data_IF_119595700382
#
_entry.id   IF_119595700382
#
_cell.length_a   1.000
_cell.length_b   1.000
_cell.length_c   1.000
_cell.angle_alpha   90.00
_cell.angle_beta   90.00
_cell.angle_gamma   90.00
#
_symmetry.space_group_name_H-M   'P 1'
#
loop_
_entity.id
_entity.type
_entity.pdbx_description
1 polymer ?
#
# COMPACT_ATOMS: atom_id res chain seq x y z
N UNK A 1 -8.70 7.15 33.13
CA UNK A 1 -9.59 6.34 32.42
C UNK A 1 -9.76 5.22 33.08
N UNK A 2 -10.41 4.74 33.53
CA UNK A 2 -11.63 2.89 33.76
C UNK A 2 -11.07 2.71 32.24
N UNK A 3 -10.54 1.14 32.22
CA UNK A 3 -11.02 0.51 30.68
C UNK A 3 -12.29 0.71 30.20
N UNK A 4 -13.00 0.64 30.38
CA UNK A 4 -14.53 1.34 29.59
C UNK A 4 -14.03 2.45 29.07
N UNK A 5 -14.04 3.29 29.94
CA UNK A 5 -14.13 5.00 29.50
C UNK A 5 -12.90 4.67 28.47
N UNK A 6 -11.87 4.31 28.43
CA UNK A 6 -10.19 3.81 27.37
C UNK A 6 -11.60 3.32 26.02
N UNK A 7 -11.95 2.11 26.14
CA UNK A 7 -12.52 1.51 25.21
C UNK A 7 -13.84 2.49 24.42
N UNK A 8 -14.50 3.32 24.94
CA UNK A 8 -15.50 4.05 24.15
C UNK A 8 -14.88 5.41 23.45
N UNK A 9 -13.68 5.49 24.51
CA UNK A 9 -13.01 6.77 23.36
C UNK A 9 -12.43 5.78 22.10
N UNK A 10 -11.42 4.87 21.97
CA UNK A 10 -10.70 4.39 21.03
C UNK A 10 -12.38 3.77 20.10
N UNK A 11 -13.10 3.59 20.55
CA UNK A 11 -14.18 2.82 19.59
C UNK A 11 -14.92 4.46 19.43
N UNK A 12 -14.98 5.55 19.70
CA UNK A 12 -15.53 6.45 18.89
C UNK A 12 -14.88 7.09 17.73
N UNK A 13 -13.02 7.11 18.35
CA UNK A 13 -12.18 7.80 17.06
C UNK A 13 -12.44 6.47 16.00
N UNK A 14 -12.23 5.19 16.11
CA UNK A 14 -12.21 4.03 15.06
C UNK A 14 -13.63 4.02 14.51
N UNK A 15 -14.96 4.64 14.83
CA UNK A 15 -16.27 4.41 14.40
C UNK A 15 -16.07 5.78 13.01
N UNK A 16 -15.25 7.02 13.71
CA UNK A 16 -15.40 7.86 12.68
C UNK A 16 -14.27 7.64 11.59
N UNK A 17 -13.25 7.22 11.69
CA UNK A 17 -12.65 6.56 10.29
C UNK A 17 -12.95 5.58 9.92
N UNK A 18 -13.66 4.47 10.75
CA UNK A 18 -14.32 3.51 9.72
C UNK A 18 -15.58 4.55 8.73
N UNK A 19 -16.18 5.59 9.07
CA UNK A 19 -16.99 6.11 8.19
C UNK A 19 -16.71 6.84 7.08
N UNK A 20 -15.44 7.49 7.46
CA UNK A 20 -14.77 8.31 6.64
C UNK A 20 -14.20 7.02 5.52
N UNK A 21 -13.61 5.87 5.69
CA UNK A 21 -13.66 5.30 4.55
C UNK A 21 -14.54 4.55 4.01
N UNK A 22 -15.56 4.28 4.81
CA UNK A 22 -17.14 3.94 3.73
C UNK A 22 -17.60 4.79 2.44
N UNK A 23 -17.48 6.07 2.94
CA UNK A 23 -17.52 7.31 2.34
C UNK A 23 -16.85 7.40 1.22
N UNK A 24 -15.44 6.99 1.23
CA UNK A 24 -14.58 6.84 0.31
C UNK A 24 -14.96 6.05 -0.59
N UNK A 25 -15.09 4.43 -0.07
CA UNK A 25 -15.22 3.41 -1.02
C UNK A 25 -17.14 3.33 -2.22
N UNK A 26 -17.68 4.72 -1.05
CA UNK A 26 -19.17 5.14 -1.82
C UNK A 26 -19.20 5.90 -2.36
N UNK A 27 -18.14 7.04 -2.77
CA UNK A 27 -18.22 8.15 -3.53
C UNK A 27 -17.05 8.47 -4.37
N UNK A 28 -15.90 7.54 -4.20
CA UNK A 28 -14.67 7.73 -5.52
C UNK A 28 -15.09 6.85 -6.31
N UNK A 29 -15.84 6.11 -6.72
CA UNK A 29 -15.84 5.53 -7.58
C UNK A 29 -16.96 6.69 -8.61
N UNK A 30 -17.90 7.48 -8.10
CA UNK A 30 -19.21 8.32 -8.36
C UNK A 30 -18.56 9.49 -8.47
N UNK A 31 -16.95 9.89 -8.09
CA UNK A 31 -16.28 10.70 -8.41
C UNK A 31 -17.45 11.99 -7.73
N UNK A 32 -18.09 11.63 -6.80
CA UNK A 32 -18.71 12.64 -5.94
C UNK A 32 -17.95 13.50 -4.79
N UNK A 33 -16.72 13.96 -5.21
CA UNK A 33 -15.38 14.60 -4.75
C UNK A 33 -16.22 15.65 -3.49
N UNK A 34 -17.07 16.65 -3.83
CA UNK A 34 -17.88 17.23 -2.65
C UNK A 34 -18.19 16.01 -1.61
N UNK A 35 -18.66 15.25 -1.47
CA UNK A 35 -19.29 14.70 -0.30
C UNK A 35 -18.16 13.93 0.63
N UNK A 36 -16.71 13.53 -0.10
CA UNK A 36 -15.54 12.99 -0.09
C UNK A 36 -15.15 13.92 1.05
N UNK A 37 -15.16 15.69 0.53
CA UNK A 37 -14.45 16.55 1.18
C UNK A 37 -15.03 16.87 2.64
N UNK A 38 -16.80 16.91 2.43
CA UNK A 38 -17.38 17.25 3.40
C UNK A 38 -16.79 15.71 4.55
N UNK A 39 -16.69 14.80 4.40
CA UNK A 39 -16.51 13.79 5.31
C UNK A 39 -15.22 13.81 6.13
N UNK A 40 -14.27 14.58 4.80
CA UNK A 40 -12.78 14.56 5.54
C UNK A 40 -13.76 15.56 6.76
N UNK A 41 -13.91 17.09 6.33
CA UNK A 41 -13.73 18.24 7.15
C UNK A 41 -14.00 17.29 8.43
N UNK A 42 -15.50 17.19 8.74
CA UNK A 42 -16.56 16.53 9.60
C UNK A 42 -15.52 15.14 10.34
N UNK A 43 -14.64 14.50 9.93
CA UNK A 43 -13.61 13.54 10.45
C UNK A 43 -12.63 14.22 11.19
N UNK A 44 -11.89 15.10 11.01
CA UNK A 44 -10.88 16.32 10.81
C UNK A 44 -11.72 17.06 12.43
N UNK A 45 -13.05 17.31 12.38
CA UNK A 45 -13.39 18.31 13.04
C UNK A 45 -13.56 17.32 14.43
N UNK A 46 -13.57 15.76 14.34
CA UNK A 46 -14.76 14.98 15.51
C UNK A 46 -13.13 14.57 16.14
N UNK A 47 -12.47 14.44 15.68
CA UNK A 47 -10.85 13.96 15.98
C UNK A 47 -10.10 14.84 16.59
N UNK A 48 -9.97 16.79 16.66
CA UNK A 48 -10.32 17.54 17.30
C UNK A 48 -11.13 18.14 18.31
N UNK A 49 -12.19 17.68 18.48
CA UNK A 49 -13.25 17.56 19.44
C UNK A 49 -12.58 16.90 20.93
N UNK A 50 -12.17 15.04 20.33
CA UNK A 50 -12.22 14.26 20.94
C UNK A 50 -10.91 14.59 21.66
N UNK A 51 -9.44 15.33 20.90
CA UNK A 51 -8.70 15.59 21.09
C UNK A 51 -8.53 16.40 22.22
N UNK A 52 -9.72 17.94 22.15
CA UNK A 52 -9.58 18.99 23.06
C UNK A 52 -10.67 18.16 24.28
N UNK A 53 -11.07 17.16 24.60
CA UNK A 53 -12.05 16.67 25.68
C UNK A 53 -11.26 15.76 26.13
N UNK A 54 -10.18 15.02 25.64
CA UNK A 54 -8.86 14.20 25.83
C UNK A 54 -7.90 15.15 27.05
N UNK A 55 -7.91 16.55 26.68
CA UNK A 55 -6.55 17.32 27.19
C UNK A 55 -7.58 17.84 28.85
N UNK A 56 -8.76 17.96 28.73
CA UNK A 56 -9.70 18.55 29.61
C UNK A 56 -9.86 17.86 31.10
N UNK A 57 -9.43 16.56 30.37
CA UNK A 57 -9.69 14.99 31.52
C UNK A 57 -8.38 14.83 31.80
N UNK A 58 -7.35 15.11 31.84
CA UNK A 58 -5.98 14.95 32.22
C UNK A 58 -5.28 13.99 31.49
N UNK A 59 -5.36 13.81 30.17
CA UNK A 59 -5.16 13.20 29.37
C UNK A 59 -4.14 14.06 28.07
N UNK A 60 -3.41 14.67 28.42
CA UNK A 60 -2.76 15.56 27.66
C UNK A 60 -2.24 14.89 26.52
N UNK A 61 -1.01 13.47 26.85
CA UNK A 61 -0.82 12.65 26.20
C UNK A 61 -1.29 12.02 24.32
N UNK A 62 -2.50 11.98 25.01
CA UNK A 62 -3.88 11.28 24.47
C UNK A 62 -4.43 12.27 22.73
N UNK A 63 -4.28 13.23 23.52
CA UNK A 63 -4.94 14.89 22.92
C UNK A 63 -3.67 14.88 22.40
N UNK A 64 -2.49 15.15 22.63
CA UNK A 64 -1.20 15.35 21.48
C UNK A 64 -1.14 14.43 20.58
N UNK A 65 -1.03 13.10 20.41
CA UNK A 65 -0.94 12.26 19.77
C UNK A 65 -2.36 12.40 18.69
N UNK A 66 -3.37 12.27 19.10
CA UNK A 66 -4.84 12.49 17.78
C UNK A 66 -4.47 13.83 17.36
N UNK A 67 -3.77 14.98 17.91
CA UNK A 67 -3.81 16.09 16.90
C UNK A 67 -2.69 16.02 15.98
N UNK A 68 -1.63 15.66 16.39
CA UNK A 68 -0.53 14.96 15.30
C UNK A 68 -0.76 14.47 14.25
N UNK A 69 -1.52 13.06 14.62
CA UNK A 69 -1.81 12.47 13.64
C UNK A 69 -3.32 12.24 12.85
N UNK A 70 -3.99 13.42 13.21
CA UNK A 70 -5.33 13.74 12.72
C UNK A 70 -5.41 13.83 10.90
N UNK A 71 -4.34 14.86 10.49
CA UNK A 71 -4.11 15.23 9.14
C UNK A 71 -3.64 13.76 8.41
N UNK A 72 -2.60 13.27 8.68
CA UNK A 72 -1.89 11.89 8.49
C UNK A 72 -3.17 10.69 8.18
N UNK A 73 -4.35 10.61 9.07
CA UNK A 73 -5.11 9.56 9.49
C UNK A 73 -5.96 9.61 8.14
N UNK A 74 -6.22 11.15 7.63
CA UNK A 74 -7.44 11.61 6.36
C UNK A 74 -6.85 11.62 5.06
N UNK A 75 -5.34 11.45 5.08
CA UNK A 75 -4.33 11.04 3.69
C UNK A 75 -5.02 10.63 3.23
N UNK A 76 -5.08 9.19 3.35
CA UNK A 76 -6.11 8.38 1.75
C UNK A 76 -7.33 9.05 1.10
N UNK A 77 -8.52 9.48 2.23
CA UNK A 77 -9.34 10.19 1.65
C UNK A 77 -9.13 11.45 0.45
N UNK A 78 -7.96 12.22 1.00
CA UNK A 78 -7.86 13.51 0.24
C UNK A 78 -6.74 12.69 -1.28
N UNK A 79 -6.27 12.01 -1.37
CA UNK A 79 -5.77 11.29 -2.33
C UNK A 79 -6.65 10.31 -3.24
N UNK A 80 -8.20 9.82 -2.64
CA UNK A 80 -8.84 9.64 -3.38
C UNK A 80 -9.95 11.04 -4.04
N UNK A 81 -9.83 11.93 -3.56
CA UNK A 81 -10.20 13.29 -4.27
C UNK A 81 -9.09 13.67 -5.64
N UNK A 82 -8.05 13.18 -5.88
CA UNK A 82 -7.19 13.13 -6.79
C UNK A 82 -7.42 11.53 -7.72
N UNK A 83 -8.65 11.02 -7.34
CA UNK A 83 -8.68 9.61 -8.38
C UNK A 83 -7.72 8.49 -8.10
N UNK A 84 -7.24 8.57 -6.77
CA UNK A 84 -6.04 7.78 -6.47
C UNK A 84 -6.43 7.15 -5.27
N UNK A 85 -6.01 5.49 -5.07
CA UNK A 85 -6.75 5.19 -4.56
C UNK A 85 -5.52 4.32 -3.40
N UNK A 86 -6.21 4.26 -1.81
CA UNK A 86 -4.25 4.21 -0.94
C UNK A 86 -5.57 2.56 -0.27
N UNK A 87 -5.16 1.47 -0.51
CA UNK A 87 -5.46 0.46 -0.03
C UNK A 87 -5.82 0.24 1.29
N UNK A 88 -6.47 -0.01 2.12
CA UNK A 88 -7.00 0.05 3.74
C UNK A 88 -6.47 -0.68 4.33
N UNK A 89 -5.95 -1.58 3.56
CA UNK A 89 -4.92 -2.86 4.46
C UNK A 89 -3.89 -2.91 4.27
N UNK A 90 -2.59 -3.32 5.81
CA UNK A 90 -1.22 -3.53 4.80
C UNK A 90 -1.25 -4.86 4.48
N UNK A 91 -2.07 -6.22 4.54
CA UNK A 91 -2.23 -7.66 3.99
C UNK A 91 -1.08 -7.72 2.85
N UNK A 92 -0.99 -6.45 1.90
CA UNK A 92 -0.29 -6.99 0.45
C UNK A 92 0.81 -6.58 0.66
N UNK A 93 0.94 -5.69 1.84
CA UNK A 93 2.64 -4.85 2.01
C UNK A 93 3.39 -6.10 2.42
N UNK A 94 2.30 -6.77 3.80
CA UNK A 94 3.05 -7.48 4.59
C UNK A 94 3.24 -8.71 3.72
N UNK A 95 2.80 -9.30 3.30
CA UNK A 95 2.82 -10.34 1.94
C UNK A 95 4.21 -10.15 1.20
N UNK A 96 4.07 -8.84 0.58
CA UNK A 96 5.49 -8.35 -0.33
C UNK A 96 6.72 -8.62 0.55
N UNK A 97 6.50 -7.75 1.63
CA UNK A 97 8.06 -7.73 2.30
C UNK A 97 8.32 -9.30 2.90
N UNK A 98 6.96 -10.01 3.25
CA UNK A 98 7.52 -11.82 3.41
C UNK A 98 8.19 -12.33 2.26
N UNK A 99 7.71 -12.10 1.57
CA UNK A 99 8.00 -12.48 0.20
C UNK A 99 9.83 -12.37 0.22
N UNK A 100 10.02 -10.86 -0.18
CA UNK A 100 11.45 -10.69 -0.30
C UNK A 100 12.33 -10.75 1.18
N UNK A 101 11.71 -10.56 2.14
CA UNK A 101 12.37 -11.57 3.63
C UNK A 101 12.75 -13.23 3.65
N UNK A 102 11.89 -13.78 2.54
CA UNK A 102 12.10 -15.26 2.27
C UNK A 102 13.56 -15.33 1.28
N UNK A 103 13.27 -14.49 0.81
CA UNK A 103 14.03 -14.39 -1.19
C UNK A 103 15.57 -14.15 -0.18
N UNK A 104 15.48 -13.20 0.75
CA UNK A 104 16.96 -12.92 1.02
C UNK A 104 17.55 -13.32 1.82
N UNK A 105 16.53 -14.57 2.45
CA UNK A 105 16.87 -16.04 3.34
C UNK A 105 17.40 -17.00 2.92
N UNK A 106 16.65 -17.46 1.79
CA UNK A 106 16.83 -18.77 0.98
C UNK A 106 17.64 -19.02 -0.29
N UNK A 107 18.33 -17.87 -1.08
CA UNK A 107 19.03 -18.14 -1.88
C UNK A 107 20.68 -17.47 -1.36
N UNK A 108 21.24 -17.96 -1.32
CA UNK A 108 23.07 -18.20 -1.26
C UNK A 108 23.45 -16.63 -1.67
N UNK A 109 22.58 -15.98 -1.62
CA UNK A 109 23.45 -14.28 -2.69
C UNK A 109 23.59 -13.41 -1.67
N UNK A 110 25.11 -12.93 -2.34
CA UNK A 110 25.05 -11.54 -1.88
C UNK A 110 24.53 -10.28 -2.88
N UNK A 111 23.59 -10.09 -1.84
CA UNK A 111 22.11 -9.00 -2.59
C UNK A 111 22.93 -7.53 -2.26
N UNK A 112 23.84 -7.13 -3.96
CA UNK A 112 23.63 -5.27 -3.76
C UNK A 112 22.63 -4.79 -3.50
N UNK A 113 22.76 -3.74 -2.81
CA UNK A 113 22.22 -2.78 -2.73
C UNK A 113 21.03 -2.67 -3.86
N UNK A 114 21.22 -1.99 -5.27
CA UNK A 114 21.22 -2.45 -6.06
C UNK A 114 19.88 -3.32 -6.30
N UNK A 115 20.14 -4.53 -5.98
CA UNK A 115 19.57 -5.76 -6.04
C UNK A 115 18.29 -6.02 -5.48
N UNK A 116 18.70 -5.44 -3.94
CA UNK A 116 17.75 -5.20 -3.22
C UNK A 116 16.47 -4.14 -3.36
N UNK A 117 16.88 -3.23 -3.90
CA UNK A 117 15.92 -1.76 -4.51
C UNK A 117 15.40 -2.17 -5.37
N UNK A 118 16.02 -3.39 -6.63
CA UNK A 118 15.14 -3.88 -7.98
C UNK A 118 13.57 -4.75 -7.29
N UNK A 119 13.94 -5.40 -6.18
CA UNK A 119 13.50 -6.70 -5.59
C UNK A 119 12.66 -6.14 -5.20
N UNK A 120 12.13 -4.36 -3.94
CA UNK A 120 11.76 -3.78 -3.42
C UNK A 120 10.61 -3.02 -4.62
N UNK A 121 11.79 -2.29 -5.62
CA UNK A 121 10.47 -1.48 -6.49
C UNK A 121 9.97 -3.10 -7.67
N UNK A 122 10.28 -4.17 -7.83
CA UNK A 122 9.21 -4.90 -8.08
C UNK A 122 7.78 -5.65 -7.75
N UNK A 123 8.10 -5.83 -6.43
CA UNK A 123 7.06 -5.75 -5.30
C UNK A 123 5.72 -4.18 -5.43
N UNK A 124 6.64 -3.32 -5.51
CA UNK A 124 6.08 -2.01 -4.97
C UNK A 124 4.92 -1.86 -6.51
N UNK A 125 5.83 -2.03 -7.59
CA UNK A 125 5.13 -1.64 -8.68
C UNK A 125 3.72 -3.24 -8.89
N UNK A 126 3.72 -4.18 -8.47
CA UNK A 126 2.62 -5.60 -8.00
C UNK A 126 1.93 -4.89 -7.34
N UNK A 127 2.22 -3.81 -6.30
CA UNK A 127 1.30 -3.96 -5.46
C UNK A 127 0.59 -2.31 -5.96
N UNK A 128 1.26 -1.41 -6.49
CA UNK A 128 0.81 -0.20 -6.85
C UNK A 128 0.10 -0.15 -8.04
N UNK A 129 0.17 -1.01 -8.84
CA UNK A 129 -0.29 -0.98 -10.47
C UNK A 129 0.02 -2.69 -10.77
N UNK A 130 -0.87 -3.43 -10.32
CA UNK A 130 -0.49 -5.10 -10.74
C UNK A 130 -0.97 -5.18 -11.89
N UNK A 131 -1.39 -4.38 -13.36
CA UNK A 131 -1.65 -4.97 -15.11
C UNK A 131 -0.12 -4.06 -15.28
N UNK A 132 0.35 -3.59 -15.02
CA UNK A 132 1.76 -2.52 -15.45
C UNK A 132 2.76 -3.74 -15.10
N UNK A 133 2.61 -3.92 -13.66
CA UNK A 133 3.46 -5.78 -13.41
C UNK A 133 3.21 -6.62 -14.50
N UNK A 134 1.88 -6.96 -14.72
CA UNK A 134 1.92 -7.87 -15.61
C UNK A 134 2.17 -7.72 -16.83
N UNK A 135 1.95 -6.81 -17.00
CA UNK A 135 2.03 -6.21 -19.36
C UNK A 135 4.11 -6.29 -18.92
N UNK A 136 4.79 -6.00 -17.93
CA UNK A 136 5.96 -5.85 -17.61
C UNK A 136 6.59 -7.33 -17.45
N UNK A 137 5.82 -8.23 -16.66
CA UNK A 137 6.42 -9.72 -16.21
C UNK A 137 6.43 -10.75 -18.33
N UNK A 138 5.06 -10.27 -18.68
CA UNK A 138 4.64 -10.65 -20.06
C UNK A 138 5.86 -10.11 -20.91
N UNK A 139 6.15 -8.71 -20.72
CA UNK A 139 7.49 -8.49 -21.96
C UNK A 139 8.49 -9.39 -21.68
N UNK A 140 9.04 -9.14 -20.14
CA UNK A 140 10.37 -9.77 -20.22
C UNK A 140 10.33 -11.15 -20.24
N UNK A 141 9.32 -11.81 -19.74
CA UNK A 141 9.22 -13.26 -19.71
C UNK A 141 9.02 -13.82 -21.37
N UNK A 142 8.39 -13.20 -22.06
CA UNK A 142 8.11 -13.15 -23.45
C UNK A 142 9.28 -13.22 -24.42
N UNK A 143 10.18 -12.03 -23.81
CA UNK A 143 11.71 -11.58 -24.29
C UNK A 143 13.24 -12.92 -23.66
N UNK A 144 12.98 -12.99 -22.55
CA UNK A 144 13.20 -14.61 -22.40
C UNK A 144 12.92 -15.99 -23.10
N UNK A 145 12.04 -15.63 -23.48
CA UNK A 145 11.69 -17.16 -24.24
C UNK A 145 11.93 -16.65 -25.94
N UNK A 146 11.86 -16.10 -26.49
CA UNK A 146 12.43 -15.13 -27.51
C UNK A 146 13.81 -15.61 -28.34
N UNK A 147 14.23 -15.02 -26.88
CA UNK A 147 16.10 -15.07 -26.50
C UNK A 147 16.33 -16.45 -26.45
N UNK A 148 16.17 -17.36 -25.89
CA UNK A 148 16.52 -18.66 -25.86
C UNK A 148 15.82 -19.53 -26.88
N UNK A 149 15.28 -18.86 -27.80
CA UNK A 149 14.34 -19.88 -28.74
C UNK A 149 15.70 -19.25 -30.06
N UNK A 150 15.75 -18.21 -29.78
CA UNK A 150 17.11 -17.56 -31.16
C UNK A 150 19.10 -18.22 -30.38
N UNK A 151 19.03 -19.24 -30.04
CA UNK A 151 20.17 -19.74 -30.36
C UNK A 151 20.56 -21.02 -31.76
N UNK A 152 20.69 -20.23 -32.80
CA UNK A 152 20.84 -21.40 -34.05
C UNK A 152 21.85 -22.60 -33.59
N UNK A 153 21.28 -23.76 -33.97
CA UNK A 153 21.67 -25.16 -34.30
C UNK A 153 22.31 -24.86 -35.48
N UNK A 154 23.98 -24.83 -34.80
CA UNK A 154 24.52 -24.46 -36.74
C UNK A 154 25.09 -26.27 -36.07
N UNK A 155 24.75 -27.05 -37.17
CA UNK A 155 25.38 -28.38 -37.28
C UNK A 155 26.16 -28.64 -38.57
N UNK A 156 27.29 -28.63 -38.61
CA UNK A 156 28.37 -28.73 -39.42
C UNK A 156 28.48 -30.17 -39.93
N UNK A 157 27.67 -30.64 -40.71
CA UNK A 157 27.47 -32.20 -41.21
C UNK A 157 28.86 -32.18 -42.11
N UNK A 158 29.99 -33.06 -41.35
CA UNK A 158 31.16 -33.89 -41.71
C UNK A 158 30.27 -34.94 -42.21
N UNK A 159 30.08 -35.43 -43.28
CA UNK A 159 29.94 -36.28 -44.46
C UNK A 159 31.25 -36.83 -44.97
N UNK A 160 31.71 -37.95 -45.18
CA UNK A 160 33.27 -38.69 -45.36
C UNK A 160 32.54 -38.25 -46.52
N UNK A 161 34.02 -38.34 -47.41
CA UNK A 161 34.24 -39.05 -48.50
C UNK A 161 35.35 -40.26 -48.54
N UNK A 162 34.94 -41.22 -49.23
CA UNK A 162 35.17 -42.63 -49.95
C UNK A 162 36.53 -43.02 -49.47
#
# INVERSE_FOLDING_TARGET
FPLSERKAIVSGVTNDLFHLKNSVALHAPRNERLAIRERIDQTLENLRKEAWRLECQDSPKAATYLREWAEATVTFAEFALDQQQVPWTSNVVERAMGEISKRCKNQWMRWSEAGLESLLWLNLVQYADPEQFAAFADELLERSAKTAITMEVSTEATRGEL
#
